data_IF_233719477136
#
_entry.id   IF_233719477136
#
_cell.length_a   1.000
_cell.length_b   1.000
_cell.length_c   1.000
_cell.angle_alpha   90.00
_cell.angle_beta   90.00
_cell.angle_gamma   90.00
#
_symmetry.space_group_name_H-M   'P 1'
#
loop_
_entity.id
_entity.type
_entity.pdbx_description
1 polymer ?
#
# COMPACT_ATOMS: atom_id res chain seq x y z
N UNK A 1 -68.49 -4.06 27.15
CA UNK A 1 -67.34 -4.79 27.60
C UNK A 1 -65.66 -4.09 27.10
N UNK A 2 -65.40 -4.05 27.86
CA UNK A 2 -63.66 -3.33 27.61
C UNK A 2 -62.58 -4.14 27.29
N UNK A 3 -62.07 -4.87 26.25
CA UNK A 3 -61.64 -6.12 26.18
C UNK A 3 -59.93 -5.81 26.42
N UNK A 4 -59.71 -6.46 28.05
CA UNK A 4 -58.28 -6.22 27.60
C UNK A 4 -57.32 -6.80 27.27
N UNK A 5 -56.89 -6.26 26.63
CA UNK A 5 -55.64 -6.71 25.76
C UNK A 5 -54.43 -7.14 26.70
N UNK A 6 -53.91 -8.79 27.06
CA UNK A 6 -52.85 -9.01 27.81
C UNK A 6 -51.48 -8.30 27.07
N UNK A 7 -51.24 -7.43 27.87
CA UNK A 7 -49.19 -6.78 27.35
C UNK A 7 -48.86 -7.98 27.70
N UNK A 8 -48.30 -9.15 26.95
CA UNK A 8 -46.83 -9.68 27.07
C UNK A 8 -45.59 -8.82 27.41
N UNK A 9 -44.81 -8.95 28.88
CA UNK A 9 -43.91 -8.30 29.09
C UNK A 9 -42.63 -8.82 28.51
N UNK A 10 -41.81 -8.07 27.86
CA UNK A 10 -40.38 -8.79 28.08
C UNK A 10 -39.66 -8.93 29.86
N UNK A 11 -39.52 -10.11 29.45
CA UNK A 11 -38.70 -10.71 30.85
C UNK A 11 -37.25 -10.49 30.90
N UNK A 12 -37.06 -9.94 31.73
CA UNK A 12 -35.23 -8.96 31.79
C UNK A 12 -34.27 -10.22 31.33
N UNK A 13 -34.52 -11.55 31.63
CA UNK A 13 -33.43 -12.80 31.11
C UNK A 13 -33.76 -12.92 30.19
N UNK A 14 -35.07 -12.60 29.26
CA UNK A 14 -34.53 -12.58 27.56
C UNK A 14 -33.46 -11.42 27.06
N UNK A 15 -33.91 -10.50 27.67
CA UNK A 15 -33.06 -9.08 27.43
C UNK A 15 -31.70 -9.43 27.55
N UNK A 16 -31.19 -10.24 28.62
CA UNK A 16 -29.93 -10.70 29.08
C UNK A 16 -29.07 -11.41 28.44
N UNK A 17 -30.18 -12.73 28.05
CA UNK A 17 -29.70 -13.26 26.90
C UNK A 17 -28.97 -13.00 25.53
N UNK A 18 -30.13 -11.77 25.03
CA UNK A 18 -29.69 -11.47 23.86
C UNK A 18 -28.35 -10.36 24.12
N UNK A 19 -28.32 -9.80 24.78
CA UNK A 19 -27.24 -8.79 25.10
C UNK A 19 -26.32 -9.37 25.09
N UNK A 20 -25.76 -10.50 26.08
CA UNK A 20 -25.27 -11.53 25.93
C UNK A 20 -24.50 -12.18 24.54
N UNK A 21 -25.32 -12.56 23.89
CA UNK A 21 -25.27 -13.38 22.52
C UNK A 21 -24.65 -12.22 21.79
N UNK A 22 -24.87 -10.84 21.76
CA UNK A 22 -24.38 -9.88 20.80
C UNK A 22 -23.18 -9.32 21.31
N UNK A 23 -22.77 -9.73 22.46
CA UNK A 23 -21.44 -8.93 22.50
C UNK A 23 -20.28 -10.31 22.49
N UNK A 24 -20.79 -11.52 22.36
CA UNK A 24 -20.07 -12.73 22.40
C UNK A 24 -20.06 -12.61 20.47
N UNK A 25 -21.02 -12.33 19.92
CA UNK A 25 -20.84 -11.68 18.22
C UNK A 25 -19.73 -10.73 17.89
N UNK A 26 -20.11 -9.89 18.22
CA UNK A 26 -19.17 -8.55 18.73
C UNK A 26 -17.60 -8.71 18.50
N UNK A 27 -17.31 -9.66 19.72
CA UNK A 27 -15.98 -9.56 19.86
C UNK A 27 -15.17 -10.67 18.96
N UNK A 28 -15.77 -11.70 18.75
CA UNK A 28 -15.28 -12.49 17.58
C UNK A 28 -15.43 -11.73 15.95
N UNK A 29 -16.01 -10.83 15.64
CA UNK A 29 -16.46 -9.78 14.36
C UNK A 29 -15.05 -9.35 14.66
N UNK A 30 -14.82 -8.49 15.80
CA UNK A 30 -13.76 -7.58 15.83
C UNK A 30 -12.65 -8.22 15.67
N UNK A 31 -11.96 -9.52 15.88
CA UNK A 31 -10.64 -9.79 15.95
C UNK A 31 -10.49 -10.89 14.45
N UNK A 32 -11.50 -10.95 13.93
CA UNK A 32 -11.35 -11.36 12.18
C UNK A 32 -11.48 -10.48 11.43
N UNK A 33 -12.21 -9.17 11.87
CA UNK A 33 -11.76 -7.87 11.19
C UNK A 33 -10.69 -7.41 10.44
N UNK A 34 -9.63 -7.50 11.73
CA UNK A 34 -8.67 -7.04 11.74
C UNK A 34 -7.68 -8.08 10.77
N UNK A 35 -7.68 -9.29 11.28
CA UNK A 35 -6.97 -9.91 9.66
C UNK A 35 -7.62 -10.08 8.82
N UNK A 36 -8.90 -9.58 8.04
CA UNK A 36 -9.39 -8.95 6.37
C UNK A 36 -8.62 -8.05 6.23
N UNK A 37 -8.65 -6.91 7.14
CA UNK A 37 -8.55 -5.51 6.54
C UNK A 37 -6.70 -5.51 6.66
N UNK A 38 -5.86 -6.41 7.16
CA UNK A 38 -4.52 -6.31 7.20
C UNK A 38 -4.27 -7.31 5.57
N UNK A 39 -4.68 -8.71 5.34
CA UNK A 39 -4.07 -8.91 3.84
C UNK A 39 -5.10 -7.73 2.98
N UNK A 40 -6.02 -7.07 2.77
CA UNK A 40 -6.67 -6.29 1.81
C UNK A 40 -5.82 -5.02 1.80
N UNK A 41 -4.87 -4.76 2.60
CA UNK A 41 -4.03 -4.04 3.07
C UNK A 41 -2.50 -4.25 1.81
N UNK A 42 -2.44 -5.47 2.23
CA UNK A 42 -1.45 -6.40 1.42
C UNK A 42 -1.63 -6.36 -0.01
N UNK A 43 -2.88 -6.97 -0.36
CA UNK A 43 -2.89 -6.93 -2.01
C UNK A 43 -3.28 -5.82 -2.60
N UNK A 44 -3.74 -4.30 -1.61
CA UNK A 44 -3.64 -3.38 -2.46
C UNK A 44 -2.42 -2.85 -2.63
N UNK A 45 -1.40 -2.88 -1.73
CA UNK A 45 0.01 -2.35 -2.33
C UNK A 45 0.31 -2.80 -3.05
N UNK A 46 0.20 -4.45 -2.98
CA UNK A 46 0.84 -5.31 -4.51
C UNK A 46 0.01 -4.70 -5.56
N UNK A 47 -1.27 -4.58 -5.63
CA UNK A 47 -1.60 -4.11 -6.93
C UNK A 47 -1.28 -3.19 -7.27
N UNK A 48 -0.87 -1.59 -6.39
CA UNK A 48 -0.55 -0.36 -6.83
C UNK A 48 1.08 -0.38 -7.23
N UNK A 49 1.79 -1.22 -6.52
CA UNK A 49 3.44 -1.24 -6.68
C UNK A 49 3.02 -2.09 -8.72
N UNK A 50 2.33 -2.85 -8.60
CA UNK A 50 2.28 -3.45 -10.10
C UNK A 50 1.83 -2.01 -11.29
N UNK A 51 0.80 -1.27 -10.38
CA UNK A 51 0.12 -0.43 -11.60
C UNK A 51 1.20 0.78 -11.47
N UNK A 52 1.75 1.02 -10.09
CA UNK A 52 3.33 1.90 -10.78
C UNK A 52 4.68 1.67 -11.84
N UNK A 53 4.77 0.38 -11.66
CA UNK A 53 5.68 -0.52 -12.40
C UNK A 53 5.33 -0.39 -13.50
N UNK A 54 4.00 -0.26 -13.88
CA UNK A 54 3.66 -0.38 -15.61
C UNK A 54 3.93 1.13 -15.96
N UNK A 55 3.28 2.17 -14.66
CA UNK A 55 3.35 3.24 -15.86
C UNK A 55 4.80 3.90 -15.72
N UNK A 56 5.87 3.06 -15.06
CA UNK A 56 7.20 3.88 -14.90
C UNK A 56 7.91 3.37 -16.09
N UNK A 57 7.72 1.94 -16.31
CA UNK A 57 8.17 1.28 -17.74
C UNK A 57 7.88 2.19 -19.08
N UNK A 58 6.11 2.07 -18.91
CA UNK A 58 5.90 3.26 -20.27
C UNK A 58 6.51 4.29 -20.01
N UNK A 59 7.11 5.28 -18.98
CA UNK A 59 7.24 6.61 -19.33
C UNK A 59 8.93 6.49 -20.05
N UNK A 60 9.46 4.88 -18.93
CA UNK A 60 11.17 4.87 -19.59
C UNK A 60 10.94 4.93 -21.33
N UNK A 61 9.85 3.65 -21.65
CA UNK A 61 9.23 3.61 -22.97
C UNK A 61 9.36 5.04 -23.80
N UNK A 62 8.81 6.27 -23.18
CA UNK A 62 9.06 7.14 -24.15
C UNK A 62 10.14 8.48 -23.32
N UNK A 63 10.48 7.68 -22.99
CA UNK A 63 11.81 9.23 -22.12
C UNK A 63 13.05 8.47 -22.03
N UNK A 64 13.43 7.45 -22.44
CA UNK A 64 14.60 6.46 -22.19
C UNK A 64 15.32 6.14 -20.60
N UNK A 65 14.86 6.46 -19.92
CA UNK A 65 14.98 6.91 -18.16
C UNK A 65 13.33 6.52 -17.22
N UNK A 66 13.90 6.28 -16.43
CA UNK A 66 12.88 5.72 -15.48
C UNK A 66 12.51 7.13 -14.43
N UNK A 67 11.40 7.69 -14.15
CA UNK A 67 10.78 9.10 -13.31
C UNK A 67 11.30 8.59 -11.92
N UNK A 68 11.71 9.52 -10.67
CA UNK A 68 12.53 10.74 -11.64
C UNK A 68 13.47 10.47 -12.32
N UNK A 69 13.69 11.21 -13.47
CA UNK A 69 14.86 11.42 -14.23
C UNK A 69 16.11 11.71 -13.30
N UNK A 70 17.03 11.01 -13.77
CA UNK A 70 18.65 10.63 -12.69
C UNK A 70 18.51 9.89 -11.40
N UNK A 71 19.71 9.94 -10.36
CA UNK A 71 19.96 8.92 -9.55
C UNK A 71 19.01 9.38 -8.84
N UNK A 72 17.80 8.69 -8.35
CA UNK A 72 17.14 8.92 -7.24
C UNK A 72 16.75 7.75 -6.18
N UNK A 73 17.34 8.21 -5.03
CA UNK A 73 17.75 7.23 -3.79
C UNK A 73 16.81 7.80 -2.70
N UNK A 74 15.55 7.26 -2.70
CA UNK A 74 14.96 7.24 -1.79
C UNK A 74 14.81 6.02 -0.26
N UNK A 75 15.62 5.20 -0.55
CA UNK A 75 15.71 4.12 -0.09
C UNK A 75 16.37 4.05 1.41
N UNK A 76 17.33 5.31 1.73
CA UNK A 76 18.44 5.46 2.50
C UNK A 76 18.00 6.17 3.62
N UNK A 77 16.88 7.05 3.83
CA UNK A 77 16.27 7.10 4.84
C UNK A 77 15.23 6.35 5.48
N UNK A 78 15.15 5.88 6.61
CA UNK A 78 14.75 5.22 7.29
C UNK A 78 13.47 5.93 8.18
N UNK A 79 12.32 6.42 8.29
CA UNK A 79 11.39 5.63 6.81
C UNK A 79 11.79 6.58 6.02
N UNK A 80 11.55 6.45 4.23
CA UNK A 80 11.32 7.03 2.98
C UNK A 80 10.58 8.12 3.46
N UNK A 81 11.09 9.25 2.64
CA UNK A 81 10.66 10.75 2.52
C UNK A 81 9.13 10.74 1.39
N UNK A 82 8.58 11.21 1.14
CA UNK A 82 7.36 11.30 0.09
C UNK A 82 7.91 12.15 -1.05
N UNK A 83 9.05 13.21 -0.51
CA UNK A 83 9.05 14.43 -1.94
C UNK A 83 9.79 13.55 -2.96
N UNK A 84 10.34 13.03 -2.99
CA UNK A 84 11.07 11.65 -4.35
C UNK A 84 9.90 11.39 -4.49
N UNK A 85 9.34 10.70 -4.19
CA UNK A 85 7.66 9.85 -5.10
C UNK A 85 6.80 10.92 -5.35
N UNK A 86 6.34 12.05 -4.82
CA UNK A 86 5.70 13.20 -5.43
C UNK A 86 6.08 13.65 -6.59
N UNK A 87 7.36 13.65 -6.35
CA UNK A 87 8.24 14.20 -8.15
C UNK A 87 8.37 13.21 -9.11
N UNK A 88 8.45 11.68 -8.82
CA UNK A 88 7.97 10.61 -9.75
C UNK A 88 6.09 11.03 -10.10
N UNK A 89 5.57 10.63 -9.05
CA UNK A 89 4.12 10.08 -9.49
C UNK A 89 3.36 11.74 -10.30
N UNK A 90 4.30 13.21 -10.25
CA UNK A 90 4.06 14.42 -11.01
C UNK A 90 4.76 13.75 -11.90
N UNK A 91 5.54 13.31 -12.72
CA UNK A 91 6.26 13.18 -13.72
C UNK A 91 5.05 11.79 -14.73
N UNK A 92 4.97 10.77 -13.76
CA UNK A 92 4.08 9.97 -14.48
C UNK A 92 2.27 10.40 -14.56
N UNK A 93 1.89 11.59 -13.85
CA UNK A 93 0.71 12.33 -14.28
C UNK A 93 1.25 12.95 -15.53
N UNK A 94 2.36 14.00 -15.71
CA UNK A 94 2.21 14.60 -16.92
C UNK A 94 2.46 13.50 -18.18
N UNK A 95 2.71 12.17 -17.98
CA UNK A 95 2.89 11.26 -19.20
C UNK A 95 1.08 10.67 -19.06
N UNK A 96 -0.10 11.05 -18.48
CA UNK A 96 -1.11 10.84 -18.58
C UNK A 96 -1.11 9.52 -17.71
N UNK A 97 -0.74 8.75 -16.34
CA UNK A 97 -0.70 7.88 -15.68
C UNK A 97 -1.68 8.50 -14.17
N UNK A 98 -2.77 9.04 -14.30
CA UNK A 98 -2.88 9.68 -13.38
C UNK A 98 -3.72 8.67 -11.29
N UNK A 99 -3.66 9.01 -10.55
CA UNK A 99 -4.61 8.09 -9.81
C UNK A 99 -3.68 7.24 -8.91
N UNK A 100 -2.25 7.32 -9.06
CA UNK A 100 -1.41 7.09 -8.49
C UNK A 100 -1.12 7.73 -6.71
N UNK A 101 -0.99 7.35 -5.38
CA UNK A 101 -0.71 7.95 -4.65
C UNK A 101 0.68 7.43 -4.19
N UNK A 102 1.24 9.03 -3.53
CA UNK A 102 2.81 8.81 -3.02
C UNK A 102 2.54 7.84 -1.65
N UNK A 103 2.24 7.10 -1.19
CA UNK A 103 1.85 6.58 0.27
C UNK A 103 1.37 5.53 -0.05
N UNK A 104 1.65 4.44 0.58
CA UNK A 104 1.15 3.01 0.70
C UNK A 104 -0.38 3.00 1.30
N UNK A 105 -0.82 1.56 1.33
CA UNK A 105 -2.19 1.81 2.43
C UNK A 105 -1.81 2.17 3.75
N UNK A 106 -0.58 2.05 4.08
CA UNK A 106 -0.79 2.13 5.66
C UNK A 106 -0.32 3.87 5.77
N UNK A 107 0.17 4.61 5.01
CA UNK A 107 0.34 5.71 5.08
C UNK A 107 2.11 6.33 4.99
N UNK A 108 2.65 5.40 4.48
CA UNK A 108 4.00 5.54 4.45
C UNK A 108 4.18 5.80 3.23
N UNK A 109 5.17 6.60 3.00
CA UNK A 109 6.09 7.04 1.23
C UNK A 109 6.44 5.51 0.68
N UNK A 110 5.87 5.40 -0.61
CA UNK A 110 7.49 4.30 -0.92
C UNK A 110 8.36 4.23 -1.08
N UNK A 111 9.53 3.42 -0.72
CA UNK A 111 10.60 3.28 -1.08
C UNK A 111 11.01 3.14 -2.53
N UNK A 112 11.98 3.84 -2.84
CA UNK A 112 12.51 3.97 -3.88
C UNK A 112 13.83 3.96 -4.19
N UNK A 113 14.26 3.08 -5.31
CA UNK A 113 16.10 2.86 -5.47
C UNK A 113 15.86 2.68 -6.97
N UNK A 114 16.33 3.98 -7.37
CA UNK A 114 16.55 4.29 -9.38
C UNK A 114 18.07 3.74 -9.07
N UNK A 115 18.25 2.48 -10.26
CA UNK A 115 19.76 2.18 -10.64
C UNK A 115 19.47 1.98 -12.06
N UNK A 116 18.40 2.49 -12.52
CA UNK A 116 18.55 2.38 -14.17
C UNK A 116 19.35 3.24 -15.36
N UNK A 117 19.74 3.98 -14.66
CA UNK A 117 20.73 5.18 -14.87
C UNK A 117 21.98 5.98 -14.26
N UNK A 118 22.35 5.11 -13.09
CA UNK A 118 22.87 5.71 -11.88
C UNK A 118 24.29 5.04 -12.08
N UNK A 119 25.29 6.49 -11.81
CA UNK A 119 26.27 6.16 -11.85
C UNK A 119 27.22 5.80 -11.21
N UNK A 120 26.94 5.55 -10.03
CA UNK A 120 27.50 4.85 -9.11
C UNK A 120 27.21 2.99 -8.56
N UNK A 121 26.09 2.76 -9.59
CA UNK A 121 25.82 1.49 -9.33
C UNK A 121 26.57 0.04 -10.14
N UNK A 122 26.36 -0.87 -9.78
CA UNK A 122 27.40 -1.79 -10.62
C UNK A 122 26.11 -2.60 -11.78
N UNK A 123 26.54 -3.06 -12.99
CA UNK A 123 25.72 -3.18 -13.79
C UNK A 123 24.98 -4.79 -12.98
N UNK A 124 23.60 -4.96 -13.84
CA UNK A 124 22.72 -5.59 -13.17
C UNK A 124 22.12 -4.98 -11.25
N UNK A 125 22.43 -3.73 -11.22
CA UNK A 125 21.63 -3.21 -10.39
C UNK A 125 20.18 -3.56 -10.38
N UNK A 126 19.37 -3.58 -9.67
CA UNK A 126 17.66 -3.34 -9.73
C UNK A 126 17.27 -2.13 -9.60
N UNK A 127 16.12 -1.86 -10.35
CA UNK A 127 15.33 -0.26 -9.84
C UNK A 127 13.86 -1.37 -9.08
N UNK A 128 14.08 -0.59 -8.18
CA UNK A 128 12.69 -1.31 -7.33
C UNK A 128 11.71 -0.17 -6.50
N UNK A 129 10.74 -0.93 -6.33
CA UNK A 129 9.83 0.53 -5.62
C UNK A 129 9.07 -0.82 -4.73
N UNK A 130 9.18 -0.07 -3.48
CA UNK A 130 8.53 -0.80 -2.05
C UNK A 130 7.51 -0.14 -1.40
N UNK A 131 6.84 -1.16 -1.03
CA UNK A 131 6.17 -0.67 0.87
C UNK A 131 6.25 -1.12 1.83
N UNK A 132 6.77 -0.40 2.75
CA UNK A 132 7.77 -0.59 4.10
C UNK A 132 6.78 -1.08 4.87
N UNK A 133 5.58 -1.60 4.56
CA UNK A 133 4.14 -2.46 5.46
C UNK A 133 4.17 -1.80 6.12
N UNK A 134 3.22 -2.11 7.32
CA UNK A 134 2.62 -1.49 8.41
C UNK A 134 4.02 -1.11 9.42
N UNK A 135 4.99 -1.29 9.67
CA UNK A 135 5.58 -1.38 11.00
C UNK A 135 6.84 -0.32 10.64
N UNK A 136 6.39 0.38 9.00
CA UNK A 136 7.19 2.04 8.54
C UNK A 136 8.42 1.76 9.14
N UNK A 137 9.16 0.48 8.59
CA UNK A 137 10.97 0.61 8.58
C UNK A 137 11.09 -0.32 7.68
N UNK A 138 12.25 -0.12 6.42
CA UNK A 138 12.96 -0.97 5.99
C UNK A 138 13.65 -1.63 6.23
N UNK A 139 13.96 -2.73 5.03
CA UNK A 139 14.54 -4.20 5.63
C UNK A 139 13.71 -5.05 6.36
N UNK A 140 12.25 -5.14 6.31
CA UNK A 140 11.56 -5.78 7.05
C UNK A 140 11.00 -6.78 6.77
N UNK A 141 10.46 -7.97 7.19
CA UNK A 141 9.81 -9.10 6.48
C UNK A 141 8.53 -8.57 6.11
N UNK A 142 7.80 -7.73 6.21
CA UNK A 142 6.52 -7.00 6.04
C UNK A 142 6.67 -6.48 4.88
N UNK A 143 7.84 -6.18 4.03
CA UNK A 143 8.18 -4.81 3.01
C UNK A 143 8.11 -6.22 1.98
N UNK A 144 7.00 -5.03 1.04
CA UNK A 144 6.73 -5.55 -0.29
C UNK A 144 7.21 -4.73 -1.52
N UNK A 145 8.38 -5.41 -2.20
CA UNK A 145 9.19 -4.61 -3.04
C UNK A 145 8.92 -5.04 -4.78
N UNK A 146 8.68 -4.45 -5.84
CA UNK A 146 8.56 -5.09 -6.38
C UNK A 146 9.98 -3.86 -7.77
N UNK A 147 10.24 -5.05 -8.55
CA UNK A 147 11.62 -4.71 -9.51
C UNK A 147 10.90 -4.36 -10.69
N UNK A 148 11.25 -3.13 -11.08
CA UNK A 148 10.69 -2.55 -12.20
C UNK A 148 11.68 -2.93 -13.50
N UNK A 149 13.26 -2.38 -13.32
CA UNK A 149 14.01 -2.96 -14.44
C UNK A 149 15.46 -3.20 -13.80
N UNK A 150 16.20 -4.10 -14.82
CA UNK A 150 17.47 -3.98 -13.88
C UNK A 150 18.16 -2.42 -14.99
N UNK A 151 19.34 -2.43 -14.51
CA UNK A 151 20.42 -1.46 -15.36
C UNK A 151 21.29 -2.38 -16.20
N UNK A 152 20.70 -1.61 -17.54
CA UNK A 152 21.20 -2.12 -18.95
C UNK A 152 22.58 -1.57 -19.20
N UNK A 153 23.59 -2.33 -19.50
CA UNK A 153 24.77 -1.90 -19.46
C UNK A 153 25.43 -0.48 -20.29
N UNK A 154 24.42 -0.27 -21.00
CA UNK A 154 23.81 0.87 -21.87
C UNK A 154 22.36 1.07 -22.58
N UNK A 155 21.79 2.22 -21.74
CA UNK A 155 20.52 2.51 -22.33
C UNK A 155 20.03 3.88 -21.32
N UNK A 156 20.72 4.36 -20.32
CA UNK A 156 21.29 5.58 -20.45
C UNK A 156 22.67 5.05 -19.90
#
# INVERSE_FOLDING_TARGET
>A
MSNIKNRHGFTIVELLIVIVVIGILAAITIVAFNGVQGRAKINQASSELANIKKAMLAYKVNRSELPPTGDSWNYGSNPPTCAPIESMVAALAAEGFTGISATDPWGNCWGYDDNDCNTGSAAGSATFIESIGPDGLNGGPDDISVRVSLKESDGC
#
